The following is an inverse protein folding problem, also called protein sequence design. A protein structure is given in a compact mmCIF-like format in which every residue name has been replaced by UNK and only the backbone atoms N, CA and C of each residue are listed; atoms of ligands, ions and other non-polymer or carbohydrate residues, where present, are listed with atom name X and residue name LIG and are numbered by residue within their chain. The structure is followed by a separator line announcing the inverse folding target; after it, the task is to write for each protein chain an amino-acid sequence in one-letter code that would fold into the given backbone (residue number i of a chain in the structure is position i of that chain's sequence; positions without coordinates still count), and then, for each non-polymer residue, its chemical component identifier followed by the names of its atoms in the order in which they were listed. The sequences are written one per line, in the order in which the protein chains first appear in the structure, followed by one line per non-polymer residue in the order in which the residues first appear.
data_IF_603260254254
#
_entry.id   IF_603260254254
#
_cell.length_a   1.000
_cell.length_b   1.000
_cell.length_c   1.000
_cell.angle_alpha   90.00
_cell.angle_beta   90.00
_cell.angle_gamma   90.00
#
_symmetry.space_group_name_H-M   'P 1'
#
loop_
_entity.id
_entity.type
_entity.pdbx_description
1 polymer ?
#
# COMPACT_ATOMS: atom_id res chain seq x y z
N UNK A 1 -16.64 13.43 -35.19
CA UNK A 1 -15.87 13.16 -33.55
C UNK A 1 -17.33 12.77 -32.88
N UNK A 2 -17.18 12.00 -31.65
CA UNK A 2 -18.33 11.93 -30.79
C UNK A 2 -18.17 12.89 -29.66
N UNK A 3 -19.30 13.95 -29.94
CA UNK A 3 -19.89 14.79 -28.95
C UNK A 3 -20.15 14.71 -28.17
N UNK A 4 -19.40 13.22 -27.24
CA UNK A 4 -19.89 13.16 -25.47
C UNK A 4 -18.97 12.93 -25.46
N UNK A 5 -19.17 12.30 -23.88
CA UNK A 5 -18.00 11.41 -23.18
C UNK A 5 -19.06 10.04 -22.90
N UNK A 6 -17.68 9.03 -23.10
CA UNK A 6 -18.04 7.94 -23.29
C UNK A 6 -19.38 7.47 -21.69
N UNK A 7 -19.19 7.84 -21.03
CA UNK A 7 -20.56 7.57 -19.37
C UNK A 7 -21.40 7.99 -20.42
N UNK A 8 -21.47 9.56 -20.92
CA UNK A 8 -22.76 10.13 -21.57
C UNK A 8 -23.55 9.24 -22.28
N UNK A 9 -22.41 8.58 -23.30
CA UNK A 9 -23.23 7.77 -24.63
C UNK A 9 -23.41 7.05 -23.79
N UNK A 10 -22.64 6.09 -23.20
CA UNK A 10 -23.49 4.89 -22.90
C UNK A 10 -25.05 5.15 -21.43
N UNK A 11 -25.08 6.16 -20.85
CA UNK A 11 -26.39 6.54 -20.76
C UNK A 11 -27.56 7.40 -21.83
N UNK A 12 -26.68 7.11 -23.10
CA UNK A 12 -27.81 7.75 -24.09
C UNK A 12 -27.86 9.48 -23.50
N UNK A 13 -27.00 10.26 -23.28
CA UNK A 13 -26.95 11.61 -22.40
C UNK A 13 -26.27 12.39 -23.71
N UNK A 14 -26.75 13.20 -24.20
CA UNK A 14 -26.21 14.22 -25.10
C UNK A 14 -26.66 16.04 -24.69
N UNK A 15 -25.45 16.78 -25.05
CA UNK A 15 -24.94 17.71 -24.55
C UNK A 15 -25.20 18.62 -25.52
N UNK A 16 -25.98 19.51 -26.65
CA UNK A 16 -26.22 20.13 -27.55
C UNK A 16 -26.45 21.65 -27.09
N UNK A 17 -26.20 22.71 -28.16
CA UNK A 17 -26.72 23.83 -28.35
C UNK A 17 -28.02 24.28 -28.56
N UNK A 18 -28.71 25.02 -28.28
CA UNK A 18 -30.47 24.72 -28.61
C UNK A 18 -31.02 24.91 -30.15
N UNK A 19 -29.92 24.89 -31.33
CA UNK A 19 -29.67 24.94 -32.15
C UNK A 19 -29.75 23.44 -32.75
N UNK A 20 -28.90 22.66 -31.88
CA UNK A 20 -28.83 21.58 -32.26
C UNK A 20 -27.40 20.69 -32.53
N UNK A 21 -26.71 21.77 -32.67
CA UNK A 21 -25.24 21.90 -32.82
C UNK A 21 -24.04 21.48 -31.46
N UNK A 22 -22.50 20.85 -31.57
CA UNK A 22 -21.94 20.39 -30.62
C UNK A 22 -21.46 21.72 -29.88
N UNK A 23 -21.28 21.42 -28.51
CA UNK A 23 -20.52 22.26 -28.00
C UNK A 23 -19.13 22.48 -28.29
N UNK A 24 -18.61 23.93 -28.37
CA UNK A 24 -17.31 23.94 -28.68
C UNK A 24 -16.29 23.49 -27.43
N UNK A 25 -15.18 23.19 -27.67
CA UNK A 25 -14.21 23.10 -26.38
C UNK A 25 -14.04 24.59 -25.40
N UNK A 26 -14.56 25.21 -25.61
CA UNK A 26 -14.26 26.71 -24.53
C UNK A 26 -15.74 26.67 -23.55
N UNK A 27 -16.95 26.39 -24.77
CA UNK A 27 -18.07 26.63 -24.26
C UNK A 27 -18.48 24.60 -23.51
N UNK A 28 -17.98 23.83 -23.75
CA UNK A 28 -17.59 22.51 -22.73
C UNK A 28 -16.71 22.81 -21.08
N UNK A 29 -15.70 23.71 -21.36
CA UNK A 29 -14.38 24.25 -20.37
C UNK A 29 -15.24 25.10 -19.80
N UNK A 30 -15.66 26.20 -19.84
CA UNK A 30 -16.83 27.11 -19.17
C UNK A 30 -18.01 26.05 -18.01
N UNK A 31 -18.81 25.49 -19.01
CA UNK A 31 -19.78 24.77 -18.20
C UNK A 31 -19.01 23.83 -17.26
N UNK A 32 -17.84 23.20 -17.75
CA UNK A 32 -17.24 22.06 -16.55
C UNK A 32 -16.52 23.05 -15.31
N UNK A 33 -16.19 24.18 -15.30
CA UNK A 33 -15.53 24.89 -14.17
C UNK A 33 -17.39 25.36 -13.91
N UNK A 34 -18.29 25.55 -14.29
CA UNK A 34 -19.54 26.15 -13.77
C UNK A 34 -19.88 24.98 -12.99
N UNK A 35 -19.76 23.49 -13.62
CA UNK A 35 -20.14 22.32 -12.90
C UNK A 35 -19.54 22.29 -11.53
N UNK A 36 -18.02 22.12 -11.86
CA UNK A 36 -17.20 22.36 -10.67
C UNK A 36 -17.76 23.11 -9.31
N UNK A 37 -17.66 24.67 -9.45
CA UNK A 37 -18.26 25.77 -8.77
C UNK A 37 -19.65 25.29 -8.10
N UNK A 38 -20.43 25.66 -8.78
CA UNK A 38 -21.77 25.83 -8.80
C UNK A 38 -22.34 24.54 -8.57
N UNK A 39 -21.96 23.11 -9.17
CA UNK A 39 -22.85 21.96 -8.99
C UNK A 39 -21.90 21.38 -7.45
N UNK A 40 -20.68 21.28 -7.56
CA UNK A 40 -19.85 20.36 -6.72
C UNK A 40 -18.99 21.37 -5.41
N UNK A 41 -19.30 22.77 -5.60
CA UNK A 41 -18.82 23.68 -4.34
C UNK A 41 -17.50 23.26 -4.56
N UNK A 42 -16.25 23.20 -5.49
CA UNK A 42 -14.99 23.27 -5.92
C UNK A 42 -14.36 21.95 -4.67
N UNK A 43 -15.52 20.86 -4.32
CA UNK A 43 -15.12 19.97 -3.43
C UNK A 43 -14.57 20.44 -2.13
N UNK A 44 -15.22 21.42 -1.53
CA UNK A 44 -15.21 21.76 -0.57
C UNK A 44 -15.71 21.05 0.66
N UNK A 45 -15.28 20.40 1.75
CA UNK A 45 -15.81 19.61 2.74
C UNK A 45 -17.40 20.02 3.30
N UNK A 46 -18.24 19.38 3.26
CA UNK A 46 -19.39 20.16 3.63
C UNK A 46 -20.49 20.77 3.06
N UNK A 47 -19.83 21.85 2.15
CA UNK A 47 -19.89 22.52 0.95
C UNK A 47 -20.20 22.14 -0.03
N UNK A 48 -19.87 20.97 -0.62
CA UNK A 48 -20.01 20.15 -1.61
C UNK A 48 -21.39 19.50 -1.34
N UNK A 49 -21.42 18.71 0.34
CA UNK A 49 -22.87 18.17 0.24
C UNK A 49 -24.10 19.32 0.17
N UNK A 50 -23.61 20.54 0.68
CA UNK A 50 -24.79 21.50 0.14
C UNK A 50 -25.24 21.70 -1.13
N UNK A 51 -23.69 21.42 -1.94
CA UNK A 51 -24.40 22.23 -3.47
C UNK A 51 -24.45 20.98 -4.18
N UNK A 52 -24.00 19.99 -3.70
CA UNK A 52 -24.91 18.53 -4.10
C UNK A 52 -26.68 18.38 -4.33
N UNK A 53 -26.68 18.62 -3.03
CA UNK A 53 -28.19 19.09 -2.15
C UNK A 53 -29.05 20.06 -3.34
N UNK A 54 -28.80 21.03 -3.28
CA UNK A 54 -29.82 21.86 -4.04
C UNK A 54 -29.57 21.02 -5.51
N UNK A 55 -28.18 21.22 -5.71
CA UNK A 55 -28.46 20.39 -7.46
C UNK A 55 -29.79 19.32 -7.54
N UNK A 56 -29.16 18.51 -6.69
CA UNK A 56 -30.15 17.54 -6.62
C UNK A 56 -31.62 17.94 -6.63
N UNK A 57 -32.20 19.09 -5.78
CA UNK A 57 -33.60 19.66 -5.41
C UNK A 57 -33.57 20.50 -6.93
N UNK A 58 -32.78 20.88 -7.35
CA UNK A 58 -33.21 21.44 -8.87
C UNK A 58 -33.40 20.59 -9.81
N UNK A 59 -32.88 19.65 -10.24
CA UNK A 59 -33.32 18.40 -10.99
C UNK A 59 -34.68 17.65 -10.31
N UNK A 60 -34.54 17.44 -8.85
CA UNK A 60 -35.74 16.70 -9.06
C UNK A 60 -37.64 17.99 -8.91
N UNK A 61 -37.22 18.96 -9.38
CA UNK A 61 -37.79 20.29 -9.43
C UNK A 61 -37.94 20.16 -11.21
N UNK A 62 -37.01 19.34 -11.58
CA UNK A 62 -36.98 19.66 -12.85
C UNK A 62 -36.52 21.43 -13.82
N UNK A 63 -35.67 21.85 -12.84
CA UNK A 63 -35.06 23.19 -13.14
C UNK A 63 -33.86 23.30 -13.82
N UNK A 64 -33.71 24.18 -14.71
CA UNK A 64 -32.37 24.17 -15.63
C UNK A 64 -31.36 24.11 -14.37
N UNK A 65 -29.93 23.20 -14.06
CA UNK A 65 -28.32 23.58 -13.42
C UNK A 65 -27.67 24.63 -13.83
N UNK A 66 -27.39 25.70 -12.82
CA UNK A 66 -26.68 27.26 -13.18
C UNK A 66 -25.55 26.54 -13.98
N UNK A 67 -25.12 25.63 -14.50
CA UNK A 67 -23.91 25.08 -15.44
C UNK A 67 -24.77 24.82 -16.61
N UNK A 68 -25.84 24.67 -16.92
CA UNK A 68 -26.08 24.56 -18.51
C UNK A 68 -27.80 25.54 -18.68
N UNK A 69 -27.82 26.86 -18.44
CA UNK A 69 -28.58 27.79 -18.49
C UNK A 69 -28.36 27.78 -20.38
N UNK A 70 -27.60 27.89 -21.05
CA UNK A 70 -27.26 27.88 -22.24
C UNK A 70 -27.78 26.38 -23.18
N UNK A 71 -27.40 25.71 -23.00
CA UNK A 71 -27.47 24.20 -23.64
C UNK A 71 -29.08 23.40 -23.62
N UNK A 72 -29.09 22.36 -24.33
CA UNK A 72 -30.40 21.31 -24.54
C UNK A 72 -29.88 19.95 -24.46
N UNK A 73 -30.51 19.68 -23.15
CA UNK A 73 -30.23 17.90 -22.46
C UNK A 73 -30.93 17.41 -23.13
N UNK A 74 -30.47 16.59 -24.47
CA UNK A 74 -31.48 14.95 -24.80
C UNK A 74 -30.54 14.18 -24.54
N UNK A 75 -32.03 13.64 -23.89
CA UNK A 75 -31.81 12.11 -23.56
C UNK A 75 -32.10 10.63 -24.61
N UNK A 76 -31.59 10.14 -25.05
CA UNK A 76 -31.58 9.48 -26.48
C UNK A 76 -32.77 8.32 -25.94
N UNK A 77 -33.48 7.28 -24.63
CA UNK A 77 -33.76 6.60 -24.24
C UNK A 77 -33.46 6.68 -22.83
N UNK A 78 -34.64 5.78 -21.72
CA UNK A 78 -34.62 6.03 -20.37
C UNK A 78 -34.76 4.54 -20.12
N UNK A 79 -33.91 3.51 -20.94
CA UNK A 79 -33.94 2.01 -20.65
C UNK A 79 -32.83 1.75 -19.76
N UNK A 80 -33.43 1.15 -18.66
CA UNK A 80 -33.17 0.30 -17.37
C UNK A 80 -31.95 -0.01 -17.45
N UNK A 81 -31.57 -0.74 -18.67
CA UNK A 81 -30.13 -1.70 -18.54
C UNK A 81 -28.91 -0.82 -19.51
N UNK A 82 -29.37 0.63 -19.93
CA UNK A 82 -28.10 1.72 -19.67
C UNK A 82 -27.65 2.13 -18.24
N UNK A 83 -28.45 2.14 -17.28
CA UNK A 83 -27.74 2.29 -16.19
C UNK A 83 -27.18 1.09 -15.27
N UNK A 84 -27.60 -0.30 -15.78
CA UNK A 84 -26.77 -1.10 -15.48
C UNK A 84 -25.62 -1.31 -16.17
N UNK A 85 -25.27 -1.26 -17.31
CA UNK A 85 -24.03 -1.42 -17.95
C UNK A 85 -23.06 -0.04 -17.43
N UNK A 86 -23.84 1.05 -16.89
CA UNK A 86 -22.87 2.12 -16.54
C UNK A 86 -22.39 1.58 -15.06
N UNK A 87 -22.85 1.29 -14.16
CA UNK A 87 -23.17 0.43 -12.90
C UNK A 87 -21.96 -0.80 -13.12
N UNK A 88 -22.18 -1.71 -14.06
CA UNK A 88 -21.29 -3.00 -14.17
C UNK A 88 -20.01 -2.44 -15.05
N UNK A 89 -19.81 -1.00 -15.84
CA UNK A 89 -18.65 -0.83 -15.98
C UNK A 89 -17.82 -0.35 -14.87
N UNK A 90 -18.75 0.36 -14.13
CA UNK A 90 -17.88 0.93 -12.92
C UNK A 90 -17.03 0.04 -11.88
N UNK A 91 -17.90 -1.28 -11.61
CA UNK A 91 -17.50 -2.26 -10.78
C UNK A 91 -16.74 -3.16 -11.67
N UNK A 92 -16.27 -3.02 -12.74
CA UNK A 92 -15.59 -3.81 -13.72
C UNK A 92 -13.98 -3.15 -13.27
N UNK A 93 -14.15 -1.33 -13.55
CA UNK A 93 -12.66 -0.46 -13.49
C UNK A 93 -12.62 -1.18 -11.62
N UNK A 94 -13.45 -0.67 -11.19
CA UNK A 94 -13.01 -1.19 -8.75
C UNK A 94 -12.42 -2.45 -9.13
N UNK A 95 -13.25 -3.24 -9.99
CA UNK A 95 -12.40 -4.69 -10.07
C UNK A 95 -10.82 -4.48 -10.49
N UNK A 96 -10.49 -4.16 -11.57
CA UNK A 96 -9.60 -4.08 -12.22
C UNK A 96 -8.22 -3.67 -11.56
N UNK A 97 -8.73 -2.07 -10.43
CA UNK A 97 -8.22 -1.32 -9.43
C UNK A 97 -7.86 -1.96 -8.34
N UNK A 98 -8.71 -2.95 -7.99
CA UNK A 98 -8.08 -3.96 -6.52
C UNK A 98 -7.50 -5.16 -7.30
N UNK A 99 -7.72 -5.91 -8.25
CA UNK A 99 -6.34 -6.56 -8.84
C UNK A 99 -5.28 -5.95 -9.40
N UNK A 100 -5.12 -4.52 -9.64
CA UNK A 100 -3.62 -3.80 -9.68
C UNK A 100 -3.18 -3.97 -8.21
N UNK A 101 -3.93 -3.31 -6.95
CA UNK A 101 -3.50 -3.47 -5.86
C UNK A 101 -3.08 -4.89 -5.27
N UNK A 102 -3.67 -5.53 -5.55
CA UNK A 102 -3.32 -7.18 -5.29
C UNK A 102 -2.28 -7.60 -6.27
N UNK A 103 -2.27 -7.10 -7.12
CA UNK A 103 -1.16 -7.74 -7.81
C UNK A 103 0.27 -7.31 -7.53
N UNK A 104 0.36 -5.73 -7.00
CA UNK A 104 1.53 -5.23 -6.59
C UNK A 104 1.86 -6.03 -4.92
N UNK A 105 1.32 -6.92 -4.67
CA UNK A 105 1.37 -7.31 -3.25
C UNK A 105 2.76 -8.38 -3.75
N UNK A 106 2.37 -8.93 -4.83
CA UNK A 106 2.85 -10.28 -5.34
C UNK A 106 5.32 -9.41 -5.48
N UNK A 107 5.80 -10.58 -5.06
CA UNK A 107 7.37 -10.12 -5.17
C UNK A 107 7.66 -10.37 -6.49
N UNK A 108 8.62 -9.44 -7.05
CA UNK A 108 8.74 -9.87 -8.63
C UNK A 108 9.84 -11.13 -9.35
N UNK A 109 10.33 -11.66 -7.77
CA UNK A 109 10.52 -13.12 -8.17
C UNK A 109 10.02 -14.09 -7.66
N UNK A 110 10.02 -15.07 -8.33
CA UNK A 110 9.12 -16.19 -7.62
C UNK A 110 8.91 -17.59 -7.98
N UNK A 111 9.09 -18.38 -7.12
CA UNK A 111 9.37 -20.07 -6.75
C UNK A 111 10.82 -20.08 -5.95
N UNK A 112 11.97 -21.24 -6.66
CA UNK A 112 12.88 -21.17 -5.86
C UNK A 112 13.65 -19.91 -6.03
N UNK A 113 14.23 -19.44 -4.73
CA UNK A 113 14.88 -18.38 -5.05
C UNK A 113 16.62 -18.38 -5.03
N UNK A 114 17.55 -17.54 -5.75
CA UNK A 114 18.57 -17.38 -5.54
C UNK A 114 18.81 -15.93 -4.29
N UNK A 115 20.08 -15.76 -3.78
CA UNK A 115 20.47 -14.91 -2.86
C UNK A 115 19.72 -13.49 -3.91
N UNK A 116 20.29 -13.42 -4.72
CA UNK A 116 20.20 -11.98 -5.41
C UNK A 116 18.82 -11.74 -5.93
N UNK A 117 18.27 -12.75 -5.83
CA UNK A 117 16.54 -12.55 -6.16
C UNK A 117 15.57 -12.78 -4.63
N UNK A 118 16.12 -12.73 -3.81
CA UNK A 118 15.65 -12.70 -2.10
C UNK A 118 16.16 -11.22 -2.37
N UNK A 119 17.19 -10.66 -2.44
CA UNK A 119 17.59 -9.10 -2.10
C UNK A 119 16.51 -8.08 -3.27
N UNK A 120 16.31 -8.23 -4.38
CA UNK A 120 15.55 -7.95 -5.43
C UNK A 120 14.35 -7.88 -4.33
N UNK A 121 13.62 -8.99 -4.28
CA UNK A 121 12.35 -9.18 -3.40
C UNK A 121 12.25 -8.14 -1.70
N UNK A 122 13.23 -8.34 -1.31
CA UNK A 122 13.56 -7.31 -0.19
C UNK A 122 13.26 -6.16 -0.63
N UNK A 123 14.33 -5.38 -1.33
CA UNK A 123 14.11 -4.31 -1.71
C UNK A 123 12.80 -3.73 -2.22
N UNK A 124 12.13 -4.51 -2.92
CA UNK A 124 10.95 -4.19 -3.66
C UNK A 124 9.92 -3.95 -2.62
N UNK A 125 10.20 -4.95 -1.14
CA UNK A 125 8.95 -4.52 -0.60
C UNK A 125 9.26 -3.56 0.29
N UNK A 126 10.54 -2.79 0.33
CA UNK A 126 10.93 -1.62 1.11
C UNK A 126 10.80 -0.48 0.34
N UNK A 127 10.55 -0.47 -0.90
CA UNK A 127 10.28 0.23 -1.88
C UNK A 127 8.04 0.65 -2.16
N UNK A 128 7.90 -0.66 -1.73
CA UNK A 128 6.04 -1.05 -1.79
C UNK A 128 5.84 -0.52 -0.61
N UNK A 129 6.41 -0.53 0.72
CA UNK A 129 5.91 0.27 1.84
C UNK A 129 6.74 1.30 2.42
N UNK A 130 7.37 2.40 1.30
CA UNK A 130 7.90 3.69 1.78
C UNK A 130 9.22 3.40 2.63
N UNK A 131 9.90 2.30 3.03
CA UNK A 131 10.70 1.98 3.83
C UNK A 131 12.07 2.85 3.57
N UNK A 132 12.89 3.53 3.74
CA UNK A 132 14.30 4.24 3.57
C UNK A 132 15.32 4.05 4.51
N UNK A 133 16.15 3.01 4.61
CA UNK A 133 17.01 3.12 5.80
C UNK A 133 18.10 3.65 5.06
N UNK A 134 18.63 4.84 4.95
CA UNK A 134 19.12 6.26 4.78
C UNK A 134 19.87 5.67 3.26
N UNK A 135 18.87 5.51 2.31
CA UNK A 135 19.61 5.16 1.03
C UNK A 135 19.92 3.79 1.37
N UNK A 136 19.76 2.98 1.94
CA UNK A 136 20.96 1.28 1.94
C UNK A 136 19.70 0.98 0.99
N UNK A 137 20.26 -0.65 0.78
CA UNK A 137 19.60 -1.42 -0.08
C UNK A 137 20.40 -3.03 0.38
N UNK A 138 19.68 -4.38 0.09
CA UNK A 138 20.30 -5.57 -0.15
C UNK A 138 20.85 -5.92 -1.41
N UNK A 139 22.40 -5.60 -1.79
CA UNK A 139 23.02 -6.18 -2.52
C UNK A 139 22.82 -7.49 -3.19
N UNK A 140 22.99 -8.10 -4.54
CA UNK A 140 23.33 -9.56 -4.87
C UNK A 140 23.93 -10.57 -3.52
N UNK A 141 24.66 -9.93 -2.95
CA UNK A 141 24.70 -11.36 -2.09
C UNK A 141 24.20 -10.97 -0.45
N UNK A 142 23.00 -10.44 -0.78
CA UNK A 142 22.38 -10.13 0.54
C UNK A 142 22.87 -9.59 1.84
N UNK A 143 23.94 -8.16 1.49
CA UNK A 143 24.26 -7.65 2.12
C UNK A 143 23.91 -6.36 2.16
N UNK A 144 23.83 -5.44 2.87
CA UNK A 144 23.36 -4.14 3.19
C UNK A 144 24.54 -3.37 2.67
N UNK A 145 24.38 -2.43 1.28
CA UNK A 145 24.93 -1.45 0.40
C UNK A 145 24.37 0.09 0.17
N UNK A 146 25.27 1.21 0.43
CA UNK A 146 24.46 2.55 0.24
C UNK A 146 24.20 2.79 -1.35
N UNK A 147 22.94 3.35 -1.45
CA UNK A 147 23.49 4.04 -2.57
C UNK A 147 23.65 5.66 -2.37
N UNK A 148 24.43 6.63 -2.97
CA UNK A 148 25.21 7.66 -2.44
C UNK A 148 24.79 8.86 -3.28
N UNK A 149 23.35 8.36 -3.63
CA UNK A 149 22.33 9.64 -4.83
C UNK A 149 22.21 10.67 -4.16
N UNK A 150 21.34 10.64 -2.97
CA UNK A 150 20.92 11.98 -2.31
C UNK A 150 21.28 12.19 -1.14
N UNK A 151 21.63 13.70 -1.27
CA UNK A 151 22.16 14.37 0.67
C UNK A 151 21.70 15.01 1.74
N UNK A 152 20.51 13.69 1.67
CA UNK A 152 19.23 13.77 2.95
C UNK A 152 19.81 12.99 3.85
N UNK A 153 19.77 13.42 4.74
CA UNK A 153 20.23 13.25 6.05
C UNK A 153 18.99 12.43 7.16
N UNK A 154 18.46 11.25 6.81
CA UNK A 154 17.82 10.73 8.31
C UNK A 154 18.05 10.30 9.49
N UNK A 155 17.44 10.73 10.11
CA UNK A 155 17.39 10.70 12.02
C UNK A 155 16.44 9.28 12.48
N UNK A 156 17.62 8.47 12.27
CA UNK A 156 16.97 7.36 13.32
C UNK A 156 16.54 7.13 14.51
N UNK A 157 15.29 7.31 15.01
CA UNK A 157 15.05 7.42 16.75
C UNK A 157 15.16 6.28 17.23
N UNK A 158 16.24 5.85 17.93
CA UNK A 158 16.61 4.70 18.92
C UNK A 158 17.37 3.79 18.40
N UNK A 159 18.54 3.16 18.82
CA UNK A 159 19.14 1.89 18.78
C UNK A 159 18.92 1.01 17.81
N UNK A 160 18.96 0.62 16.41
CA UNK A 160 18.65 -0.68 16.18
C UNK A 160 19.94 -0.83 14.77
N UNK A 161 20.89 -1.62 15.49
CA UNK A 161 21.87 -2.26 14.65
C UNK A 161 21.51 -3.16 13.62
N UNK A 162 21.62 -2.85 11.90
CA UNK A 162 20.66 -3.60 11.05
C UNK A 162 21.38 -5.07 11.22
N UNK A 163 20.54 -5.96 10.65
CA UNK A 163 20.31 -7.33 10.68
C UNK A 163 21.33 -7.89 9.25
N UNK A 164 22.20 -8.76 10.14
CA UNK A 164 23.24 -9.53 9.01
C UNK A 164 22.38 -10.59 8.33
N UNK A 165 21.81 -10.81 7.31
CA UNK A 165 21.24 -11.92 6.54
C UNK A 165 21.88 -12.95 6.31
N UNK A 166 21.75 -14.14 7.10
CA UNK A 166 22.50 -15.69 6.71
C UNK A 166 21.63 -16.48 5.90
N UNK A 167 22.22 -17.14 4.86
CA UNK A 167 21.09 -18.09 4.14
C UNK A 167 21.75 -19.47 3.99
N UNK A 168 20.94 -20.34 4.38
CA UNK A 168 21.14 -21.92 3.94
C UNK A 168 20.66 -22.11 2.43
N UNK A 169 21.26 -22.53 1.74
CA UNK A 169 21.04 -23.15 0.53
C UNK A 169 20.97 -24.19 -0.18
N UNK A 170 20.18 -24.72 -1.07
CA UNK A 170 20.32 -26.20 -1.72
C UNK A 170 20.46 -26.10 -3.05
N UNK A 171 21.36 -26.83 -3.78
CA UNK A 171 21.48 -26.59 -5.06
C UNK A 171 21.37 -25.26 -5.91
N UNK A 172 22.07 -24.22 -4.85
CA UNK A 172 22.09 -22.35 -5.47
C UNK A 172 20.82 -22.29 -4.87
N UNK A 173 19.56 -22.94 -4.25
CA UNK A 173 18.56 -21.76 -4.06
C UNK A 173 18.27 -21.87 -2.56
N UNK A 174 17.63 -20.93 -1.77
CA UNK A 174 17.63 -20.25 -0.90
C UNK A 174 16.30 -21.47 0.09
N UNK A 175 16.74 -22.11 0.74
CA UNK A 175 16.11 -22.90 1.82
C UNK A 175 16.01 -22.75 2.93
N UNK A 176 16.70 -21.23 3.59
CA UNK A 176 16.67 -20.95 5.08
C UNK A 176 17.04 -19.27 4.86
N UNK A 177 16.55 -18.86 5.86
CA UNK A 177 16.70 -17.47 5.90
C UNK A 177 16.49 -17.25 7.10
N UNK A 178 18.18 -16.55 7.95
CA UNK A 178 18.23 -15.89 9.47
C UNK A 178 18.92 -14.50 9.57
N UNK A 179 18.50 -14.04 10.91
CA UNK A 179 19.84 -13.01 11.37
C UNK A 179 19.62 -13.06 12.93
N UNK A 180 20.34 -12.79 13.45
CA UNK A 180 20.39 -12.70 14.71
C UNK A 180 21.29 -11.13 15.17
N UNK A 181 20.60 -10.62 16.13
CA UNK A 181 20.72 -9.35 17.01
C UNK A 181 20.95 -9.54 18.22
N UNK A 182 22.37 -8.99 18.88
CA UNK A 182 22.91 -8.65 20.44
C UNK A 182 22.93 -7.30 20.52
N UNK A 183 22.60 -7.30 21.04
CA UNK A 183 23.05 -5.80 21.81
C UNK A 183 23.25 -5.79 23.37
N UNK A 184 24.52 -5.26 23.85
CA UNK A 184 24.99 -5.51 25.20
C UNK A 184 24.88 -3.85 25.79
N UNK A 185 24.89 -3.36 27.03
CA UNK A 185 24.73 -1.98 27.61
C UNK A 185 24.40 -1.10 26.80
N UNK A 186 23.15 -1.33 26.16
CA UNK A 186 22.64 -0.01 25.76
C UNK A 186 21.55 0.90 26.13
N UNK A 187 21.92 2.07 26.34
CA UNK A 187 21.00 3.20 27.16
C UNK A 187 19.91 3.73 26.32
N UNK A 188 19.05 3.94 26.78
CA UNK A 188 17.78 4.58 26.38
C UNK A 188 16.86 4.10 25.38
N UNK A 189 16.51 3.59 23.85
CA UNK A 189 15.47 3.01 23.29
C UNK A 189 15.67 2.33 22.36
N UNK A 190 15.13 0.71 22.62
CA UNK A 190 15.59 0.25 21.86
C UNK A 190 13.73 -0.22 20.82
N UNK A 191 14.36 -0.07 19.33
CA UNK A 191 13.40 -0.26 18.42
C UNK A 191 12.91 -1.59 18.25
N UNK A 192 11.94 -1.80 17.64
CA UNK A 192 11.50 -3.45 17.41
C UNK A 192 12.29 -4.01 16.06
N UNK A 193 12.53 -4.99 15.83
CA UNK A 193 13.29 -5.94 14.50
C UNK A 193 11.91 -6.22 13.73
N UNK A 194 10.33 -6.16 13.58
CA UNK A 194 9.84 -5.87 13.35
C UNK A 194 9.43 -5.93 11.88
N UNK A 195 9.59 -5.01 11.16
CA UNK A 195 9.93 -4.15 9.88
C UNK A 195 10.92 -5.11 9.17
N UNK A 196 12.04 -5.11 9.70
CA UNK A 196 12.93 -6.41 9.16
C UNK A 196 12.62 -7.62 9.02
N UNK A 197 11.63 -8.17 10.12
CA UNK A 197 11.38 -9.48 9.74
C UNK A 197 10.30 -9.31 9.15
N UNK A 198 9.45 -8.33 8.77
CA UNK A 198 8.27 -8.69 7.81
C UNK A 198 8.80 -8.74 6.44
N UNK A 199 9.85 -7.41 6.31
CA UNK A 199 10.16 -7.47 5.07
C UNK A 199 11.18 -8.54 4.49
N UNK A 200 11.98 -9.58 5.07
CA UNK A 200 12.58 -10.50 4.90
C UNK A 200 11.53 -12.00 4.67
N UNK A 201 10.49 -12.00 5.37
CA UNK A 201 9.42 -12.59 5.46
C UNK A 201 8.40 -12.79 4.06
N UNK A 202 8.28 -11.63 3.67
CA UNK A 202 7.46 -11.13 2.40
C UNK A 202 8.17 -11.57 1.34
N UNK A 203 9.59 -11.04 1.23
CA UNK A 203 10.74 -11.50 0.12
C UNK A 203 10.94 -13.19 0.16
N UNK A 204 10.54 -14.14 1.12
CA UNK A 204 11.34 -15.47 0.62
C UNK A 204 9.82 -16.07 0.83
N UNK A 205 8.42 -16.02 1.83
CA UNK A 205 7.41 -16.22 1.37
C UNK A 205 6.33 -15.70 0.26
N UNK A 206 6.72 -15.01 0.12
CA UNK A 206 5.89 -14.20 -0.94
C UNK A 206 6.17 -14.47 -2.54
N UNK A 207 7.92 -15.83 -2.05
CA UNK A 207 7.74 -16.38 -3.43
C UNK A 207 7.29 -17.59 -3.89
N UNK A 208 6.69 -18.24 -2.59
CA UNK A 208 5.58 -19.79 -2.78
C UNK A 208 4.96 -19.43 -3.36
N UNK A 209 4.59 -20.68 -4.25
CA UNK A 209 3.35 -21.10 -4.84
C UNK A 209 2.11 -20.69 -3.89
N UNK A 210 2.39 -20.69 -2.75
CA UNK A 210 0.85 -20.26 -1.96
C UNK A 210 0.57 -18.55 -1.80
N UNK A 211 1.87 -18.08 -2.28
CA UNK A 211 1.01 -16.81 -2.45
C UNK A 211 0.75 -16.56 -3.95
N UNK A 212 -0.83 -16.76 -3.71
CA UNK A 212 -1.97 -16.45 -5.12
C UNK A 212 -2.27 -14.89 -4.94
N UNK A 213 -2.91 -14.63 -6.19
CA UNK A 213 -3.70 -12.72 -6.36
C UNK A 213 -4.69 -13.14 -5.11
N UNK A 214 -5.05 -12.15 -4.25
CA UNK A 214 -5.75 -11.87 -2.90
C UNK A 214 -5.40 -13.33 -2.17
N UNK A 215 -4.27 -13.18 -1.87
CA UNK A 215 -3.56 -14.38 -0.56
C UNK A 215 -3.97 -13.13 0.42
N UNK A 216 -4.04 -13.83 1.51
CA UNK A 216 -4.36 -13.07 2.89
C UNK A 216 -2.86 -13.29 4.12
N UNK A 217 -1.75 -13.80 3.17
CA UNK A 217 -0.25 -14.62 4.02
C UNK A 217 -0.16 -13.05 4.47
N UNK A 218 0.09 -11.72 3.45
CA UNK A 218 0.99 -10.68 3.53
C UNK A 218 0.63 -10.33 5.38
N UNK A 219 -0.93 -10.01 5.30
CA UNK A 219 -1.38 -9.65 6.43
C UNK A 219 -1.40 -10.69 7.50
N UNK A 220 -1.69 -11.71 7.72
CA UNK A 220 -1.29 -12.48 8.45
C UNK A 220 0.27 -12.93 9.38
N UNK A 221 1.27 -12.88 8.21
CA UNK A 221 2.47 -12.87 8.83
C UNK A 221 3.17 -11.58 9.47
N UNK A 222 2.22 -10.19 8.87
CA UNK A 222 2.54 -9.37 9.58
C UNK A 222 1.66 -9.35 10.66
N UNK A 223 0.45 -9.68 10.95
CA UNK A 223 -0.29 -9.89 12.43
C UNK A 223 0.70 -10.78 13.45
N UNK A 224 1.03 -11.91 12.83
CA UNK A 224 1.91 -12.79 13.96
C UNK A 224 3.25 -11.99 14.38
N UNK A 225 3.58 -11.14 13.58
CA UNK A 225 5.02 -10.45 13.90
C UNK A 225 5.00 -9.52 14.79
N UNK A 226 3.97 -8.68 14.41
CA UNK A 226 3.22 -7.27 15.00
C UNK A 226 2.45 -7.56 16.37
N UNK A 227 1.46 -8.54 17.11
CA UNK A 227 0.94 -9.07 17.81
C UNK A 227 2.03 -9.77 18.72
N UNK A 228 3.38 -9.80 18.54
CA UNK A 228 4.81 -10.64 19.42
C UNK A 228 5.25 -9.75 19.55
N UNK A 229 5.27 -8.20 19.12
CA UNK A 229 6.74 -7.72 19.37
C UNK A 229 7.42 -7.59 20.84
N UNK A 230 9.00 -8.27 20.71
CA UNK A 230 9.58 -8.14 21.90
C UNK A 230 9.05 -10.02 22.26
N UNK A 231 8.55 -11.14 21.47
CA UNK A 231 8.38 -12.19 22.47
C UNK A 231 8.43 -12.85 21.38
N UNK A 232 8.64 -14.41 21.78
CA UNK A 232 9.14 -15.74 21.32
C UNK A 232 7.57 -15.92 20.29
N UNK A 233 7.88 -16.45 18.94
CA UNK A 233 6.91 -16.88 18.65
C UNK A 233 7.57 -18.25 17.45
N UNK A 234 6.29 -18.80 17.08
CA UNK A 234 6.86 -20.05 16.67
C UNK A 234 5.09 -20.23 15.45
N UNK A 235 5.09 -20.46 14.09
CA UNK A 235 4.33 -20.47 13.16
C UNK A 235 4.55 -20.99 11.79
N UNK A 236 4.03 -21.10 11.20
CA UNK A 236 4.24 -22.00 9.52
C UNK A 236 3.47 -21.36 8.79
N UNK A 237 3.59 -20.94 7.50
CA UNK A 237 2.36 -20.35 6.77
C UNK A 237 3.11 -21.00 5.62
N UNK A 238 2.09 -21.30 4.34
CA UNK A 238 2.87 -20.93 2.71
C UNK A 238 4.35 -22.24 2.86
N UNK A 239 3.96 -23.22 3.37
CA UNK A 239 5.53 -24.20 3.78
C UNK A 239 6.41 -23.50 4.60
N UNK A 240 6.45 -22.36 5.02
CA UNK A 240 7.53 -21.96 5.82
C UNK A 240 7.41 -21.86 7.30
N UNK A 241 8.53 -22.48 7.51
CA UNK A 241 8.30 -22.26 9.43
C UNK A 241 9.09 -20.94 9.75
N UNK A 242 8.76 -20.35 10.85
CA UNK A 242 9.23 -18.94 11.43
C UNK A 242 9.31 -19.38 12.78
N UNK A 243 10.53 -19.29 13.49
CA UNK A 243 11.19 -19.00 14.73
C UNK A 243 11.51 -17.73 15.40
N UNK A 244 11.15 -17.23 15.71
CA UNK A 244 11.80 -16.07 16.64
C UNK A 244 11.98 -16.48 18.06
N UNK A 245 13.14 -16.21 18.65
CA UNK A 245 13.37 -16.33 20.01
C UNK A 245 14.18 -14.91 20.53
N UNK A 246 13.76 -14.14 21.37
CA UNK A 246 13.68 -13.16 22.19
C UNK A 246 14.12 -13.24 23.36
N UNK A 247 15.32 -12.60 23.96
CA UNK A 247 15.70 -12.38 25.37
C UNK A 247 15.87 -11.09 25.50
N UNK A 248 15.35 -10.32 26.77
CA UNK A 248 15.97 -9.34 27.01
C UNK A 248 15.78 -9.24 29.00
N UNK A 249 16.82 -8.42 29.25
CA UNK A 249 16.67 -7.94 30.32
C UNK A 249 17.08 -6.57 30.84
N UNK A 250 17.08 -5.45 32.12
CA UNK A 250 17.00 -4.38 32.08
C UNK A 250 16.48 -3.39 31.06
N UNK A 251 15.42 -3.53 30.36
CA UNK A 251 14.53 -3.03 30.15
C UNK A 251 13.12 -3.12 30.46
N UNK A 252 12.33 -1.80 30.51
CA UNK A 252 10.92 -1.72 30.63
C UNK A 252 10.21 -1.16 29.25
N UNK A 253 9.30 -2.52 29.06
CA UNK A 253 8.01 -2.41 28.00
C UNK A 253 6.97 -1.56 28.59
N UNK A 254 6.81 -0.39 27.83
CA UNK A 254 6.00 0.97 28.31
C UNK A 254 5.01 1.13 27.64
N UNK A 255 5.00 0.31 25.88
CA UNK A 255 3.72 0.57 24.84
C UNK A 255 3.74 -0.56 23.63
N UNK A 256 4.64 -1.70 23.97
CA UNK A 256 4.65 -2.89 23.06
C UNK A 256 5.35 -2.33 21.70
N UNK A 257 5.74 -1.08 22.03
CA UNK A 257 6.33 -0.54 20.76
C UNK A 257 7.79 -0.10 20.54
N UNK A 258 8.40 -0.24 21.84
CA UNK A 258 9.75 0.00 22.31
C UNK A 258 10.39 -0.61 23.65
N UNK A 259 10.56 -0.74 23.77
CA UNK A 259 11.90 -1.21 24.94
C UNK A 259 12.87 -0.61 25.40
N UNK A 260 12.67 0.31 26.86
CA UNK A 260 13.27 1.44 27.11
C UNK A 260 14.42 0.80 28.58
N UNK A 261 15.21 1.31 28.09
CA UNK A 261 16.74 1.00 29.36
C UNK A 261 15.66 1.37 30.90
N UNK A 262 16.14 0.83 31.89
CA UNK A 262 15.43 1.18 32.95
C UNK A 262 17.08 1.63 33.39
N UNK A 263 16.54 3.10 34.37
CA UNK A 263 17.36 3.76 35.13
C UNK A 263 18.25 3.25 36.25
N UNK A 264 17.93 2.17 36.92
CA UNK A 264 18.77 1.12 37.86
C UNK A 264 19.19 -0.19 37.67
N UNK A 265 19.18 -0.60 36.22
CA UNK A 265 19.46 -1.43 35.56
C UNK A 265 21.24 -1.77 35.87
N UNK A 266 21.99 -2.34 36.59
CA UNK A 266 23.33 -2.73 36.37
C UNK A 266 23.93 -2.72 34.74
N UNK A 267 23.27 -3.65 34.02
CA UNK A 267 23.14 -4.23 32.97
C UNK A 267 22.11 -4.16 31.86
N UNK A 268 22.46 -4.03 30.80
CA UNK A 268 21.00 -3.93 29.94
C UNK A 268 21.39 -4.83 28.65
N UNK A 269 20.94 -5.96 28.40
CA UNK A 269 20.84 -7.09 27.49
C UNK A 269 19.47 -7.54 26.11
N UNK A 270 19.84 -7.63 25.66
CA UNK A 270 18.57 -7.57 24.08
C UNK A 270 19.67 -9.01 23.65
N UNK A 271 18.88 -9.70 22.98
CA UNK A 271 18.59 -11.20 22.18
C UNK A 271 17.35 -10.91 21.12
N UNK A 272 17.82 -11.19 19.74
CA UNK A 272 16.57 -11.76 18.95
C UNK A 272 17.14 -12.88 18.05
N UNK A 273 16.59 -14.07 17.63
CA UNK A 273 17.05 -14.78 16.04
C UNK A 273 16.33 -15.13 15.82
N UNK A 274 15.79 -14.33 14.42
CA UNK A 274 14.82 -15.03 13.72
C UNK A 274 15.12 -16.40 12.57
N UNK A 275 14.54 -17.01 12.36
CA UNK A 275 14.79 -18.13 11.27
C UNK A 275 13.48 -18.50 10.35
N UNK A 276 13.66 -18.55 9.12
CA UNK A 276 12.58 -18.52 8.01
C UNK A 276 13.09 -20.35 7.55
N UNK A 277 12.49 -21.16 7.54
CA UNK A 277 12.87 -22.32 6.76
C UNK A 277 11.59 -23.13 6.20
N UNK A 278 12.19 -23.63 4.94
CA UNK A 278 11.29 -24.64 4.11
C UNK A 278 11.33 -26.05 5.02
#
# INVERSE_FOLDING_TARGET
MFGTTPGKALLGLRIENPDGSLLSYKEGLDRTWGLIGAGMGYYIPIYNLVRLWNSYKLCSEKEVQPWDESISYTIKDTKWYRSIFYIGAHAAMLAVFVTIVFAKQLPPNRGDLTIAEFAENYNYYMKYFDIDYSNEYLDENGKWAKNYSDGIVYVEIGHAEKPEYHFTTENGYVTGVSFSIEIKNSEGVLSPYDTQMLLASLAFVGAQDEMKLYSKIPNKIEEQIKSRTFKDFHFKEAGITFTCDTEYYGYKDRSSQFLFSEENAPETYFSLNFIMSK
#
